data_IF_542093794629
#
_entry.id   IF_542093794629
#
_cell.length_a   1.000
_cell.length_b   1.000
_cell.length_c   1.000
_cell.angle_alpha   90.00
_cell.angle_beta   90.00
_cell.angle_gamma   90.00
#
_symmetry.space_group_name_H-M   'P 1'
#
loop_
_entity.id
_entity.type
_entity.pdbx_description
1 polymer ?
#
# COMPACT_ATOMS: atom_id res chain seq x y z
N UNK A 1 -20.03 6.50 6.75
CA UNK A 1 -19.24 5.56 5.86
C UNK A 1 -17.80 6.37 5.54
N UNK A 2 -17.65 7.57 5.50
CA UNK A 2 -15.92 7.80 5.08
C UNK A 2 -15.32 7.69 6.21
N UNK A 3 -15.66 6.99 7.40
CA UNK A 3 -14.53 6.92 8.28
C UNK A 3 -14.35 5.57 8.82
N UNK A 4 -15.43 4.64 7.85
CA UNK A 4 -15.30 2.98 7.67
C UNK A 4 -14.57 3.01 6.70
N UNK A 5 -14.42 3.65 5.38
CA UNK A 5 -13.39 3.45 4.53
C UNK A 5 -11.87 3.72 5.24
N UNK A 6 -11.89 4.73 5.40
CA UNK A 6 -10.77 5.44 6.22
C UNK A 6 -10.14 4.26 7.48
N UNK A 7 -10.83 3.54 7.77
CA UNK A 7 -10.20 2.75 8.92
C UNK A 7 -9.97 1.63 8.20
N UNK A 8 -10.46 1.19 7.34
CA UNK A 8 -9.85 0.02 6.34
C UNK A 8 -9.14 -0.01 5.44
N UNK A 9 -8.91 1.72 4.76
CA UNK A 9 -7.69 1.64 4.21
C UNK A 9 -6.40 1.59 5.10
N UNK A 10 -6.46 2.03 6.64
CA UNK A 10 -5.85 2.15 7.23
C UNK A 10 -5.46 0.17 8.16
N UNK A 11 -5.96 -0.19 7.93
CA UNK A 11 -5.74 -1.47 8.58
C UNK A 11 -5.36 -2.44 7.26
N UNK A 12 -5.38 -2.13 5.81
CA UNK A 12 -4.45 -2.54 5.30
C UNK A 12 -3.80 -2.13 5.04
N UNK A 13 -2.99 -1.03 5.66
CA UNK A 13 -1.60 -0.25 4.93
C UNK A 13 -0.90 -1.15 6.14
N UNK A 14 -1.25 -1.50 7.69
CA UNK A 14 -1.12 -1.71 8.62
C UNK A 14 -0.71 -3.30 8.23
N UNK A 15 -1.37 -3.97 8.33
CA UNK A 15 -1.20 -5.27 7.54
C UNK A 15 -0.52 -5.25 6.40
N UNK A 16 0.02 -4.95 5.20
CA UNK A 16 1.01 -4.55 3.86
C UNK A 16 2.56 -3.88 5.01
N UNK A 17 2.17 -3.63 5.74
CA UNK A 17 3.62 -2.69 6.75
C UNK A 17 3.83 -3.95 7.51
N UNK A 18 3.41 -4.79 8.02
CA UNK A 18 3.95 -5.64 8.75
C UNK A 18 4.21 -7.03 8.00
N UNK A 19 3.85 -7.09 7.30
CA UNK A 19 4.42 -8.34 6.00
C UNK A 19 5.45 -7.90 5.69
N UNK A 20 5.61 -6.65 5.46
CA UNK A 20 6.78 -6.17 4.92
C UNK A 20 8.25 -6.06 5.82
N UNK A 21 7.71 -5.82 7.14
CA UNK A 21 8.57 -5.13 8.14
C UNK A 21 9.39 -6.78 8.62
N UNK A 22 8.04 -7.82 8.75
CA UNK A 22 8.35 -9.05 9.10
C UNK A 22 9.46 -9.66 7.92
N UNK A 23 9.38 -9.52 6.71
CA UNK A 23 10.12 -9.96 5.62
C UNK A 23 11.40 -9.32 5.92
N UNK A 24 11.78 -8.09 6.01
CA UNK A 24 12.65 -6.76 6.67
C UNK A 24 13.46 -8.10 7.36
N UNK A 25 12.87 -8.45 8.45
CA UNK A 25 14.15 -8.74 9.47
C UNK A 25 14.37 -10.38 9.42
N UNK A 26 13.51 -10.35 8.29
CA UNK A 26 13.63 -12.28 8.16
C UNK A 26 13.97 -12.82 6.47
N UNK A 27 15.19 -12.12 6.12
CA UNK A 27 15.95 -12.27 5.17
C UNK A 27 16.19 -11.25 4.05
N UNK A 28 15.41 -10.39 4.29
CA UNK A 28 15.36 -9.51 3.11
C UNK A 28 16.29 -7.99 3.06
N UNK A 29 16.53 -8.00 4.70
CA UNK A 29 17.55 -6.78 4.84
C UNK A 29 18.77 -6.81 4.28
N UNK A 30 19.13 -7.58 3.78
CA UNK A 30 20.41 -7.80 3.17
C UNK A 30 20.25 -8.00 1.49
N UNK A 31 19.49 -7.42 0.92
CA UNK A 31 19.31 -7.62 -0.51
C UNK A 31 19.37 -6.37 -0.86
N UNK A 32 20.35 -5.66 -1.77
CA UNK A 32 20.79 -4.48 -1.87
C UNK A 32 18.96 -4.26 -2.48
N UNK A 33 19.09 -2.44 -2.49
CA UNK A 33 17.82 -2.05 -2.83
C UNK A 33 16.80 -2.81 -1.80
N UNK A 34 16.33 -3.49 -2.51
CA UNK A 34 15.14 -3.97 -1.84
C UNK A 34 14.87 -4.11 -0.72
N UNK A 35 16.05 -4.88 0.49
CA UNK A 35 15.87 -4.38 1.58
C UNK A 35 15.27 -2.98 2.65
N UNK A 36 15.90 -2.30 1.48
CA UNK A 36 15.40 -0.35 1.91
C UNK A 36 14.29 -0.42 1.25
N UNK A 37 14.02 -0.95 0.75
CA UNK A 37 12.90 -0.49 -0.27
C UNK A 37 11.55 -1.01 0.96
N UNK A 38 11.44 -2.38 1.43
CA UNK A 38 10.99 -2.63 2.31
C UNK A 38 10.58 -2.03 3.51
N UNK A 39 11.94 -1.85 4.09
CA UNK A 39 11.71 -0.94 5.37
C UNK A 39 11.38 0.57 4.89
N UNK A 40 11.19 1.29 4.16
CA UNK A 40 10.80 2.60 3.63
C UNK A 40 9.22 1.81 3.10
N UNK A 41 8.81 1.04 2.92
CA UNK A 41 7.44 0.61 2.74
C UNK A 41 7.01 0.16 3.88
N UNK A 42 7.70 -0.31 4.80
CA UNK A 42 6.80 -0.80 6.50
C UNK A 42 6.37 0.85 7.00
N UNK A 43 7.46 1.44 6.69
CA UNK A 43 7.59 2.92 7.65
C UNK A 43 6.13 4.05 7.22
N UNK A 44 6.42 3.78 5.82
CA UNK A 44 5.68 4.80 5.29
C UNK A 44 4.13 4.35 5.74
N UNK A 45 3.92 3.07 4.91
CA UNK A 45 2.81 2.43 5.35
C UNK A 45 2.12 2.71 6.59
N UNK A 46 2.89 2.68 7.21
CA UNK A 46 2.28 2.17 9.25
C UNK A 46 2.61 3.42 9.23
N UNK A 47 2.83 5.36 9.07
CA UNK A 47 2.61 6.36 9.15
C UNK A 47 1.26 6.78 8.41
N UNK A 48 1.66 5.96 7.32
CA UNK A 48 0.01 6.24 6.63
C UNK A 48 -1.18 6.01 7.45
N UNK A 49 -1.26 4.99 7.76
CA UNK A 49 -1.94 4.31 8.55
C UNK A 49 -2.77 4.93 9.62
N UNK A 50 -2.22 5.59 10.22
CA UNK A 50 -2.51 6.19 11.66
C UNK A 50 -2.58 7.72 11.17
N UNK A 51 -2.42 8.38 10.17
CA UNK A 51 -2.95 9.39 10.17
C UNK A 51 -4.09 9.26 9.32
N UNK A 52 -4.28 8.47 8.42
CA UNK A 52 -5.65 7.98 7.97
C UNK A 52 -6.49 8.03 8.86
N UNK A 53 -6.18 7.31 9.87
CA UNK A 53 -7.28 6.60 11.05
C UNK A 53 -7.08 7.88 12.02
N UNK A 54 -6.60 8.60 12.15
CA UNK A 54 -7.31 10.24 12.76
C UNK A 54 -7.85 10.88 12.07
N UNK A 55 -8.26 10.77 10.54
CA UNK A 55 -9.26 11.87 9.95
C UNK A 55 -8.53 12.84 9.05
N UNK A 56 -7.09 12.44 8.44
CA UNK A 56 -5.97 13.96 7.83
C UNK A 56 -6.83 13.87 6.49
N UNK A 57 -5.77 14.48 5.96
CA UNK A 57 -6.30 15.03 5.18
C UNK A 57 -6.41 14.29 3.60
N UNK A 58 -7.24 14.26 2.39
CA UNK A 58 -7.02 13.80 0.98
C UNK A 58 -6.57 13.24 0.56
N UNK A 59 -5.62 13.74 0.45
CA UNK A 59 -4.05 13.71 -0.47
C UNK A 59 -3.34 12.29 0.47
N UNK A 60 -3.71 12.44 1.55
CA UNK A 60 -3.03 10.51 2.38
C UNK A 60 -3.79 9.68 1.65
N UNK A 61 -4.73 9.79 1.28
CA UNK A 61 -5.30 8.67 0.49
C UNK A 61 -4.84 8.83 -1.26
N UNK A 62 -4.25 9.38 -1.86
CA UNK A 62 -3.79 9.72 -2.47
C UNK A 62 -2.03 8.79 -2.57
N UNK A 63 -1.69 9.03 -1.32
CA UNK A 63 -0.57 8.66 -1.26
C UNK A 63 -0.45 7.33 -0.40
N UNK A 64 -1.56 6.65 -0.19
CA UNK A 64 -2.05 5.27 -0.09
C UNK A 64 -2.09 4.50 -0.98
N UNK A 65 -2.99 5.18 -2.39
CA UNK A 65 -2.92 4.68 -3.57
C UNK A 65 -1.99 4.27 -4.21
N UNK A 66 -1.15 5.68 -4.16
CA UNK A 66 -0.03 5.92 -5.28
C UNK A 66 1.04 4.69 -5.01
N UNK A 67 1.15 4.50 -3.19
CA UNK A 67 2.48 3.44 -2.80
C UNK A 67 2.03 1.95 -2.72
N UNK A 68 0.36 1.82 -2.88
CA UNK A 68 0.14 0.55 -3.12
C UNK A 68 0.63 0.35 -4.68
N UNK A 69 -0.02 1.11 -5.54
CA UNK A 69 0.33 0.88 -7.37
C UNK A 69 1.45 0.73 -7.06
N UNK A 70 2.70 0.83 -6.54
CA UNK A 70 4.01 1.04 -6.08
C UNK A 70 4.28 -0.02 -6.08
N UNK A 71 3.88 -0.59 -4.76
CA UNK A 71 4.60 -1.49 -4.24
C UNK A 71 4.52 -3.16 -5.22
N UNK A 72 2.43 -3.48 -5.75
CA UNK A 72 2.17 -4.32 -6.92
C UNK A 72 2.76 -4.29 -7.68
N UNK A 73 3.27 -2.86 -8.45
CA UNK A 73 3.99 -2.91 -10.04
C UNK A 73 5.31 -3.91 -9.14
N UNK A 74 6.61 -2.98 -8.36
CA UNK A 74 7.68 -3.72 -7.94
C UNK A 74 7.47 -5.46 -7.51
N UNK A 75 6.27 -5.96 -7.05
CA UNK A 75 5.80 -7.09 -6.96
C UNK A 75 5.98 -7.87 -8.20
N UNK A 76 5.00 -7.12 -9.74
CA UNK A 76 5.02 -7.92 -10.06
C UNK A 76 5.82 -7.88 -11.30
N UNK A 77 7.17 -6.86 -11.45
CA UNK A 77 8.64 -6.63 -11.93
C UNK A 77 9.40 -7.62 -11.25
N UNK A 78 9.27 -8.15 -10.08
CA UNK A 78 10.21 -9.24 -9.59
C UNK A 78 10.01 -10.51 -10.34
N UNK A 79 8.62 -10.63 -10.34
CA UNK A 79 8.13 -12.18 -11.20
C UNK A 79 8.56 -12.30 -12.27
N UNK A 80 8.92 -11.04 -13.04
CA UNK A 80 9.07 -11.13 -14.61
C UNK A 80 10.16 -10.77 -15.00
N UNK A 81 10.46 -9.58 -15.16
CA UNK A 81 11.78 -9.01 -15.56
C UNK A 81 12.82 -8.71 -14.43
N UNK A 82 12.24 -9.10 -13.10
CA UNK A 82 13.36 -8.82 -12.44
C UNK A 82 13.17 -7.06 -11.67
N UNK A 83 13.55 -6.83 -10.36
CA UNK A 83 13.64 -5.85 -10.06
C UNK A 83 14.74 -5.44 -9.41
N UNK A 84 15.36 -4.25 -10.29
CA UNK A 84 16.91 -4.47 -9.95
C UNK A 84 17.56 -5.38 -9.66
N UNK A 85 17.79 -6.49 -10.12
CA UNK A 85 18.78 -7.70 -10.23
C UNK A 85 17.99 -8.74 -9.40
N UNK A 86 16.55 -8.18 -8.63
CA UNK A 86 15.93 -9.67 -7.52
C UNK A 86 15.14 -9.72 -8.30
N UNK A 87 15.46 -11.26 -8.45
CA UNK A 87 13.67 -12.11 -8.87
C UNK A 87 13.29 -13.30 -7.83
N UNK A 88 11.93 -13.18 -8.09
CA UNK A 88 11.59 -14.23 -6.94
C UNK A 88 10.39 -15.18 -7.94
N UNK A 89 9.89 -16.17 -7.04
CA UNK A 89 9.00 -16.99 -8.19
C UNK A 89 7.90 -17.24 -7.43
N UNK A 90 6.61 -17.45 -8.30
CA UNK A 90 5.43 -17.55 -7.64
C UNK A 90 4.89 -16.50 -6.62
N UNK A 91 4.41 -17.13 -5.20
CA UNK A 91 3.69 -16.39 -4.26
C UNK A 91 4.78 -16.72 -3.31
N UNK A 92 6.47 -17.11 -3.53
CA UNK A 92 6.97 -16.74 -2.45
C UNK A 92 7.71 -15.62 -2.02
N UNK A 93 8.18 -14.53 -0.60
CA UNK A 93 7.53 -15.68 0.38
C UNK A 93 6.66 -16.09 0.83
N UNK A 94 5.68 -17.18 1.15
CA UNK A 94 4.52 -17.73 1.31
C UNK A 94 4.75 -17.84 3.37
N UNK A 95 3.59 -16.83 3.65
CA UNK A 95 2.10 -16.58 3.32
C UNK A 95 2.33 -15.07 2.96
N UNK A 96 3.44 -14.07 3.33
CA UNK A 96 3.41 -12.88 3.81
C UNK A 96 3.22 -12.31 1.85
N UNK A 97 3.81 -12.41 0.75
CA UNK A 97 3.63 -12.28 -0.46
C UNK A 97 2.06 -12.03 -1.14
N UNK A 98 1.66 -13.24 -0.53
CA UNK A 98 0.14 -13.21 -1.02
C UNK A 98 -0.38 -12.05 0.01
N UNK A 99 -0.33 -12.22 1.34
CA UNK A 99 -1.01 -11.31 2.26
C UNK A 99 -0.60 -9.73 1.64
N UNK A 100 0.48 -9.41 1.43
CA UNK A 100 0.72 -7.66 1.24
C UNK A 100 0.16 -7.74 0.11
N UNK A 101 0.15 -8.29 -1.20
CA UNK A 101 -0.76 -8.40 -2.23
C UNK A 101 -2.40 -7.95 -2.27
N UNK A 102 -2.90 -8.83 -1.49
CA UNK A 102 -4.25 -8.88 -1.09
C UNK A 102 -4.82 -7.56 -0.90
N UNK A 103 -3.75 -6.70 0.63
CA UNK A 103 -4.06 -5.91 1.35
C UNK A 103 -4.17 -4.72 -0.02
N UNK A 104 -2.61 -4.96 -0.41
CA UNK A 104 -2.26 -3.66 -1.37
C UNK A 104 -3.09 -3.03 -2.32
N UNK A 105 -4.04 -4.19 -3.03
CA UNK A 105 -5.38 -4.13 -4.03
C UNK A 105 -6.32 -4.03 -3.41
N UNK A 106 -6.58 -4.09 -1.86
CA UNK A 106 -7.84 -3.74 -0.81
C UNK A 106 -7.76 -1.99 -0.88
N UNK A 107 -5.96 -1.52 -0.82
CA UNK A 107 -5.91 -0.15 -0.30
C UNK A 107 -6.19 0.57 -1.29
N UNK A 108 -5.72 -0.19 -2.32
CA UNK A 108 -5.59 0.72 -4.41
C UNK A 108 -7.32 0.88 -4.40
N UNK A 109 -8.01 -0.08 -4.29
CA UNK A 109 -9.61 0.25 -4.71
C UNK A 109 -10.03 0.98 -3.80
N UNK A 110 -9.88 0.99 -2.31
CA UNK A 110 -10.57 1.43 -1.73
C UNK A 110 -9.92 2.89 -1.76
N UNK A 111 -8.69 3.33 -1.74
CA UNK A 111 -8.44 4.36 -1.70
C UNK A 111 -9.02 5.33 -3.04
N UNK A 112 -8.51 4.38 -3.98
CA UNK A 112 -9.54 5.14 -5.39
C UNK A 112 -10.96 5.37 -5.61
N UNK A 113 -11.81 4.28 -5.04
CA UNK A 113 -13.22 4.45 -4.58
C UNK A 113 -13.48 5.82 -3.95
N UNK A 114 -13.01 6.32 -2.70
CA UNK A 114 -12.87 7.27 -1.87
C UNK A 114 -12.59 8.88 -2.65
N UNK A 115 -11.77 8.16 -3.30
CA UNK A 115 -11.22 9.85 -4.14
C UNK A 115 -12.42 10.07 -4.87
N UNK A 116 -12.69 9.32 -5.92
CA UNK A 116 -13.80 9.63 -6.91
C UNK A 116 -15.34 10.29 -6.40
N UNK A 117 -15.30 9.33 -5.39
CA UNK A 117 -16.60 9.55 -4.39
C UNK A 117 -16.86 11.22 -3.69
N UNK A 118 -15.19 11.79 -3.16
CA UNK A 118 -15.21 12.47 -2.40
C UNK A 118 -15.11 13.95 -3.84
N UNK A 119 -14.45 13.68 -5.43
CA UNK A 119 -14.69 14.55 -6.52
C UNK A 119 -16.05 15.17 -7.13
N UNK A 120 -16.72 13.53 -7.12
CA UNK A 120 -18.31 13.62 -7.53
C UNK A 120 -19.06 14.66 -6.31
N UNK A 121 -18.71 14.35 -4.80
CA UNK A 121 -19.26 15.91 -4.02
C UNK A 121 -18.98 16.57 -4.01
N UNK A 122 -17.72 17.34 -4.29
CA UNK A 122 -17.37 18.56 -5.35
C UNK A 122 -18.40 19.32 -5.96
N UNK A 123 -18.54 18.64 -7.43
CA UNK A 123 -18.79 18.98 -8.33
C UNK A 123 -20.48 19.31 -8.18
N UNK A 124 -20.91 18.87 -7.31
CA UNK A 124 -22.65 19.16 -7.11
C UNK A 124 -22.81 20.28 -6.19
N UNK A 125 -21.70 20.50 -5.71
CA UNK A 125 -21.82 22.17 -4.90
C UNK A 125 -21.66 23.17 -5.75
N UNK A 126 -21.67 22.86 -6.38
CA UNK A 126 -21.33 24.43 -7.31
C UNK A 126 -22.17 24.82 -8.56
N UNK A 127 -23.64 25.66 -7.95
CA UNK A 127 -24.17 26.29 -9.16
C UNK A 127 -23.65 27.08 -9.80
N UNK A 128 -23.72 27.24 -11.31
CA UNK A 128 -23.76 27.86 -12.13
C UNK A 128 -23.72 29.65 -11.65
#
# INVERSE_FOLDING_TARGET
>A
MKRLVDLAIAAGLLVSAASHGYLYLHGYRSIPIVGVGFLVLASVFTALAILIALGGPVWLRFSALAGSVAALGAFAMSRTVGLLGFTERGWQPAPHALISVLAEVAIAGLSAWSLRAAATAHTRIRPD
#
